data_IF_550514535325
#
_entry.id   IF_550514535325
#
_cell.length_a   1.000
_cell.length_b   1.000
_cell.length_c   1.000
_cell.angle_alpha   90.00
_cell.angle_beta   90.00
_cell.angle_gamma   90.00
#
_symmetry.space_group_name_H-M   'P 1'
#
loop_
_entity.id
_entity.type
_entity.pdbx_description
1 polymer ?
#
# COMPACT_ATOMS: atom_id res chain seq x y z
N UNK A 1 3.03 -16.21 13.18
CA UNK A 1 2.07 -15.73 12.27
C UNK A 1 0.79 -17.04 11.65
N UNK A 2 -0.54 -16.30 12.08
CA UNK A 2 -1.22 -17.44 11.48
C UNK A 2 -1.24 -16.97 9.80
N UNK A 3 -1.26 -18.29 9.16
CA UNK A 3 -1.54 -17.99 7.93
C UNK A 3 -1.97 -17.08 7.27
N UNK A 4 -1.74 -15.76 6.44
CA UNK A 4 -3.78 -15.62 5.70
C UNK A 4 -4.13 -16.56 5.11
N UNK A 5 -5.89 -16.28 5.71
CA UNK A 5 -6.91 -17.05 4.95
C UNK A 5 -6.73 -16.77 3.05
N UNK A 6 -6.58 -17.85 2.53
CA UNK A 6 -6.36 -18.22 1.56
C UNK A 6 -7.68 -18.55 0.76
N UNK A 7 -8.40 -17.57 -0.29
CA UNK A 7 -9.08 -17.67 -0.89
C UNK A 7 -8.82 -19.35 -1.81
N UNK A 8 -10.13 -19.47 -2.19
CA UNK A 8 -10.35 -21.31 -2.65
C UNK A 8 -9.60 -21.18 -3.61
N UNK A 9 -10.40 -20.25 -4.66
CA UNK A 9 -9.60 -20.28 -6.30
C UNK A 9 -8.42 -19.53 -6.35
N UNK A 10 -7.33 -20.38 -7.03
CA UNK A 10 -5.76 -19.97 -7.53
C UNK A 10 -5.57 -20.49 -8.63
N UNK A 11 -4.92 -18.88 -9.72
CA UNK A 11 -4.60 -18.56 -10.75
C UNK A 11 -3.17 -19.19 -10.83
N UNK A 12 -2.83 -19.33 -12.24
CA UNK A 12 -1.54 -19.95 -12.92
C UNK A 12 -0.44 -19.12 -12.62
N UNK A 13 -0.81 -17.72 -12.84
CA UNK A 13 0.40 -16.87 -12.88
C UNK A 13 0.14 -16.24 -11.44
N UNK A 14 1.22 -15.01 -11.03
CA UNK A 14 0.84 -13.72 -10.05
C UNK A 14 -0.36 -12.56 -10.62
N UNK A 15 -0.95 -12.34 -9.51
CA UNK A 15 -1.51 -11.15 -9.66
C UNK A 15 -1.06 -10.13 -9.46
N UNK A 16 -1.10 -9.30 -10.02
CA UNK A 16 -0.51 -7.78 -9.82
C UNK A 16 -1.14 -6.79 -9.59
N UNK A 17 -2.51 -6.66 -9.92
CA UNK A 17 -3.44 -5.52 -9.20
C UNK A 17 -4.95 -6.16 -9.02
N UNK A 18 -5.40 -5.92 -7.43
CA UNK A 18 -6.57 -5.99 -7.02
C UNK A 18 -7.24 -4.88 -7.26
N UNK A 19 -8.43 -4.74 -7.43
CA UNK A 19 -9.36 -3.84 -7.41
C UNK A 19 -10.63 -4.31 -6.85
N UNK A 20 -11.47 -3.12 -6.38
CA UNK A 20 -12.92 -3.13 -5.78
C UNK A 20 -14.28 -2.35 -6.21
N UNK A 21 -15.36 -3.25 -6.21
CA UNK A 21 -16.07 -1.94 -6.37
C UNK A 21 -17.55 -2.33 -5.50
N UNK A 22 -17.89 -1.50 -4.97
CA UNK A 22 -19.36 -1.54 -4.07
C UNK A 22 -20.13 -1.60 -4.71
N UNK A 23 -20.50 -2.57 -5.50
CA UNK A 23 -21.86 -2.50 -6.37
C UNK A 23 -23.57 -2.12 -5.43
N UNK A 24 -23.71 -0.42 -5.59
CA UNK A 24 -25.19 -0.76 -5.06
C UNK A 24 -25.97 -1.23 -5.96
N UNK A 25 -27.46 -1.67 -5.72
CA UNK A 25 -28.45 -2.20 -6.59
C UNK A 25 -29.72 -1.20 -5.76
N UNK A 26 -30.45 -0.62 -7.25
CA UNK A 26 -31.07 -0.17 -7.65
C UNK A 26 -32.53 -0.92 -7.90
N UNK A 27 -32.62 -1.84 -8.33
CA UNK A 27 -33.93 -2.68 -8.28
C UNK A 27 -34.21 -3.75 -7.25
N UNK A 28 -33.94 -3.83 -6.11
CA UNK A 28 -34.25 -4.55 -5.25
C UNK A 28 -33.37 -5.83 -4.65
N UNK A 29 -32.49 -6.12 -5.41
CA UNK A 29 -31.64 -6.99 -5.25
C UNK A 29 -30.51 -6.50 -3.63
N UNK A 30 -29.58 -6.87 -2.73
CA UNK A 30 -29.07 -6.53 -2.35
C UNK A 30 -27.92 -5.90 -2.52
N UNK A 31 -27.24 -4.61 -1.92
CA UNK A 31 -25.68 -4.09 -2.11
C UNK A 31 -24.62 -5.50 -2.37
N UNK A 32 -23.67 -5.50 -3.67
CA UNK A 32 -22.78 -6.13 -3.16
C UNK A 32 -21.06 -5.83 -3.23
N UNK A 33 -20.54 -6.16 -2.63
CA UNK A 33 -18.95 -5.96 -3.32
C UNK A 33 -18.24 -7.19 -3.77
N UNK A 34 -17.66 -6.16 -5.13
CA UNK A 34 -17.05 -7.07 -6.37
C UNK A 34 -15.27 -6.91 -6.01
N UNK A 35 -14.71 -7.93 -6.55
CA UNK A 35 -13.47 -7.81 -6.03
C UNK A 35 -12.70 -8.29 -7.31
N UNK A 36 -12.12 -7.51 -7.82
CA UNK A 36 -11.68 -7.73 -9.60
C UNK A 36 -9.75 -7.77 -9.57
N UNK A 37 -9.03 -8.94 -10.27
CA UNK A 37 -7.50 -9.37 -10.17
C UNK A 37 -7.48 -9.37 -11.48
N UNK A 38 -6.21 -8.47 -12.03
CA UNK A 38 -5.45 -8.85 -12.72
C UNK A 38 -4.43 -9.69 -13.28
N UNK A 39 -4.71 -10.36 -14.22
CA UNK A 39 -2.95 -11.74 -14.25
C UNK A 39 -3.00 -12.19 -15.37
N UNK A 40 -1.86 -12.32 -16.07
CA UNK A 40 -1.89 -13.19 -17.45
C UNK A 40 -2.72 -12.76 -18.62
N UNK A 41 -2.50 -11.14 -18.81
CA UNK A 41 -3.02 -10.53 -19.63
C UNK A 41 -4.93 -10.57 -19.82
N UNK A 42 -5.18 -10.93 -18.22
CA UNK A 42 -6.79 -11.32 -18.36
C UNK A 42 -7.22 -10.29 -17.18
N UNK A 43 -8.25 -10.06 -16.71
CA UNK A 43 -9.08 -9.66 -15.64
C UNK A 43 -10.35 -10.33 -15.04
N UNK A 44 -10.13 -10.84 -14.28
CA UNK A 44 -11.14 -11.70 -13.02
C UNK A 44 -11.92 -10.73 -12.42
N UNK A 45 -13.10 -10.98 -11.74
CA UNK A 45 -14.37 -10.80 -10.92
C UNK A 45 -14.63 -12.13 -10.23
N UNK A 46 -14.60 -11.27 -8.07
CA UNK A 46 -15.54 -12.13 -7.88
C UNK A 46 -16.24 -11.38 -6.79
N UNK A 47 -17.99 -11.66 -6.92
CA UNK A 47 -18.76 -11.14 -6.05
C UNK A 47 -17.81 -11.88 -4.45
N UNK A 48 -17.83 -11.06 -3.45
CA UNK A 48 -17.42 -11.38 -2.17
C UNK A 48 -18.63 -12.52 -1.66
N UNK A 49 -18.07 -13.62 -1.61
CA UNK A 49 -18.86 -14.47 -0.42
C UNK A 49 -19.36 -15.72 -1.52
N UNK A 50 -19.38 -15.63 -3.23
CA UNK A 50 -19.35 -16.69 -3.87
C UNK A 50 -18.43 -17.41 -4.18
N UNK A 51 -16.92 -17.02 -3.77
CA UNK A 51 -15.81 -18.25 -3.40
C UNK A 51 -15.47 -18.25 -4.72
N UNK A 52 -15.80 -18.13 -6.31
CA UNK A 52 -15.20 -18.12 -6.94
C UNK A 52 -15.08 -17.06 -8.33
N UNK A 53 -13.80 -17.01 -9.12
CA UNK A 53 -13.79 -16.22 -9.87
C UNK A 53 -13.98 -16.12 -11.28
N UNK A 54 -14.60 -15.63 -11.92
CA UNK A 54 -14.83 -15.77 -13.42
C UNK A 54 -14.17 -14.36 -14.02
N UNK A 55 -13.75 -14.74 -15.61
CA UNK A 55 -12.90 -14.33 -16.67
C UNK A 55 -13.64 -13.44 -17.06
N UNK A 56 -13.28 -11.79 -16.89
CA UNK A 56 -14.74 -10.87 -17.89
C UNK A 56 -13.88 -10.97 -19.35
N UNK A 57 -14.93 -11.00 -20.17
CA UNK A 57 -15.34 -10.88 -21.75
C UNK A 57 -13.82 -9.68 -22.13
N UNK A 58 -13.20 -9.77 -22.89
CA UNK A 58 -12.01 -8.67 -23.50
C UNK A 58 -13.54 -7.79 -24.68
N UNK A 59 -13.13 -6.42 -24.15
CA UNK A 59 -13.79 -5.31 -25.51
C UNK A 59 -13.34 -5.98 -26.29
N UNK A 60 -14.54 -5.40 -27.65
CA UNK A 60 -14.61 -6.01 -28.92
C UNK A 60 -12.75 -5.70 -29.51
N UNK A 61 -12.57 -6.57 -30.39
CA UNK A 61 -11.33 -6.45 -31.05
C UNK A 61 -9.75 -6.97 -30.13
N UNK A 62 -10.01 -6.28 -28.79
CA UNK A 62 -9.03 -7.11 -27.75
C UNK A 62 -9.12 -8.51 -27.09
N UNK A 63 -7.84 -8.86 -27.67
CA UNK A 63 -7.56 -10.93 -27.26
C UNK A 63 -6.98 -10.85 -26.20
N UNK A 64 -6.17 -9.93 -25.90
CA UNK A 64 -4.96 -10.01 -24.41
C UNK A 64 -4.96 -8.62 -24.45
N UNK A 65 -4.27 -8.63 -22.71
CA UNK A 65 -4.03 -6.69 -22.28
C UNK A 65 -2.55 -7.33 -22.38
N UNK A 66 -1.52 -5.97 -22.54
CA UNK A 66 -0.49 -6.04 -22.53
C UNK A 66 0.17 -6.28 -21.07
N UNK A 67 -0.30 -5.15 -20.55
CA UNK A 67 -0.21 -5.01 -19.27
C UNK A 67 -1.23 -5.83 -17.79
N UNK A 68 -0.72 -5.91 -17.06
CA UNK A 68 -1.53 -6.16 -15.60
C UNK A 68 -1.53 -5.22 -14.25
N UNK A 69 -0.27 -4.47 -14.48
CA UNK A 69 -0.88 -3.14 -13.46
C UNK A 69 -1.55 -2.51 -13.81
N UNK A 70 -2.51 -1.81 -12.90
CA UNK A 70 -3.87 -1.29 -13.87
C UNK A 70 -3.96 -0.36 -12.43
N UNK A 71 -4.28 0.87 -12.74
CA UNK A 71 -4.72 2.34 -11.93
C UNK A 71 -6.30 1.90 -12.25
N UNK A 72 -7.18 2.23 -11.44
CA UNK A 72 -8.35 1.90 -11.52
C UNK A 72 -9.22 2.85 -10.27
N UNK A 73 -10.31 3.36 -10.70
CA UNK A 73 -11.24 4.11 -10.12
C UNK A 73 -12.97 3.90 -10.17
N UNK A 74 -13.27 3.79 -8.88
CA UNK A 74 -14.98 3.75 -9.23
C UNK A 74 -15.30 4.56 -9.47
N UNK A 75 -17.17 4.86 -9.72
CA UNK A 75 -17.68 5.58 -10.70
C UNK A 75 -19.04 5.04 -10.99
N UNK A 76 -20.36 5.84 -10.70
CA UNK A 76 -21.40 5.90 -11.36
C UNK A 76 -21.87 6.67 -12.35
N UNK A 77 -22.73 5.84 -13.26
CA UNK A 77 -23.08 6.50 -14.45
C UNK A 77 -24.67 6.36 -14.54
N UNK A 78 -25.14 7.06 -15.44
CA UNK A 78 -26.82 7.39 -15.79
C UNK A 78 -26.77 6.89 -17.30
N UNK A 79 -27.18 6.01 -17.57
CA UNK A 79 -27.07 5.00 -19.15
C UNK A 79 -28.16 5.66 -19.69
N UNK A 80 -27.99 5.91 -21.12
CA UNK A 80 -29.12 6.74 -21.60
C UNK A 80 -30.18 5.86 -21.73
N UNK A 81 -31.34 6.36 -21.21
CA UNK A 81 -33.01 6.11 -21.20
C UNK A 81 -33.27 5.12 -20.16
N UNK A 82 -32.14 5.22 -18.75
CA UNK A 82 -32.39 4.15 -17.68
C UNK A 82 -32.90 5.43 -16.59
N UNK A 83 -33.78 5.05 -15.61
CA UNK A 83 -33.90 5.56 -14.64
C UNK A 83 -32.90 5.55 -13.61
N UNK A 84 -31.74 4.42 -13.66
CA UNK A 84 -31.67 4.33 -12.62
C UNK A 84 -29.70 4.45 -13.06
N UNK A 85 -29.12 4.40 -12.20
CA UNK A 85 -27.53 4.84 -12.10
C UNK A 85 -26.79 3.18 -11.62
N UNK A 86 -25.82 3.05 -12.31
CA UNK A 86 -25.15 1.77 -12.51
C UNK A 86 -23.22 2.14 -12.14
N UNK A 87 -22.78 1.59 -10.85
CA UNK A 87 -21.40 1.52 -10.52
C UNK A 87 -21.36 1.07 -11.50
N UNK A 88 -19.57 1.62 -11.68
CA UNK A 88 -18.77 1.04 -12.61
C UNK A 88 -17.27 0.85 -12.23
N UNK A 89 -16.68 0.18 -12.55
CA UNK A 89 -15.34 0.28 -12.54
C UNK A 89 -14.21 0.62 -13.33
N UNK A 90 -13.69 1.69 -13.41
CA UNK A 90 -13.02 2.27 -14.05
C UNK A 90 -11.34 1.45 -14.89
N UNK A 91 -10.44 1.16 -15.34
CA UNK A 91 -9.40 0.75 -15.02
C UNK A 91 -8.44 1.22 -16.44
N UNK A 92 -7.29 1.66 -16.17
CA UNK A 92 -6.13 2.46 -16.96
C UNK A 92 -4.56 1.88 -16.67
N UNK A 93 -4.20 1.62 -17.60
CA UNK A 93 -2.86 1.49 -17.76
C UNK A 93 -2.06 2.51 -19.09
N UNK A 94 -0.49 2.52 -19.10
CA UNK A 94 -0.01 3.01 -20.09
C UNK A 94 -0.20 2.46 -21.55
N UNK A 95 0.03 0.89 -21.41
CA UNK A 95 0.20 0.11 -22.67
C UNK A 95 -1.59 -0.10 -23.11
N UNK A 96 -2.76 -0.41 -22.78
CA UNK A 96 -3.80 -1.17 -23.06
C UNK A 96 -4.77 0.32 -23.46
N UNK A 97 -4.35 1.07 -22.19
CA UNK A 97 -5.74 2.51 -22.43
C UNK A 97 -6.61 2.41 -20.94
N UNK A 98 -7.62 2.97 -21.43
CA UNK A 98 -8.72 2.94 -20.22
C UNK A 98 -9.86 1.96 -21.23
N UNK A 99 -10.00 1.03 -19.72
CA UNK A 99 -11.61 0.22 -20.10
C UNK A 99 -12.68 0.64 -18.89
N UNK A 100 -13.58 0.27 -19.24
CA UNK A 100 -14.88 0.65 -18.28
C UNK A 100 -15.81 -0.85 -18.05
N UNK A 101 -15.77 -1.29 -16.99
CA UNK A 101 -16.53 -2.70 -16.54
C UNK A 101 -18.26 -2.27 -15.59
N UNK A 102 -19.38 -2.49 -15.90
CA UNK A 102 -20.64 -2.43 -14.93
C UNK A 102 -20.49 -3.44 -14.19
N UNK A 103 -20.64 -2.82 -13.14
CA UNK A 103 -20.98 -3.49 -12.28
C UNK A 103 -22.61 -4.18 -12.01
N UNK A 104 -23.13 -3.90 -13.48
CA UNK A 104 -24.59 -4.64 -13.15
C UNK A 104 -24.60 -6.20 -13.92
N UNK A 105 -23.98 -5.94 -14.79
CA UNK A 105 -23.72 -6.42 -16.27
C UNK A 105 -22.24 -7.48 -15.90
N UNK A 106 -21.64 -6.87 -15.84
CA UNK A 106 -19.85 -7.34 -15.95
C UNK A 106 -19.29 -7.36 -17.35
N UNK A 107 -19.97 -6.23 -17.91
CA UNK A 107 -19.82 -6.23 -19.58
C UNK A 107 -18.75 -4.72 -19.63
N UNK A 108 -18.11 -5.14 -20.29
CA UNK A 108 -16.65 -4.31 -19.93
C UNK A 108 -16.57 -3.42 -21.50
N UNK A 109 -15.96 -2.42 -21.82
CA UNK A 109 -15.83 -1.77 -22.95
C UNK A 109 -14.69 -0.59 -22.70
N UNK A 110 -14.37 -0.70 -24.21
CA UNK A 110 -12.91 0.26 -24.16
C UNK A 110 -13.36 1.41 -24.25
N UNK A 111 -12.75 2.67 -23.65
CA UNK A 111 -12.90 4.07 -23.45
C UNK A 111 -11.70 4.97 -24.70
N UNK A 112 -12.73 5.22 -25.15
CA UNK A 112 -11.46 6.26 -26.56
C UNK A 112 -11.29 7.64 -25.17
N UNK A 113 -9.96 7.78 -25.08
CA UNK A 113 -9.25 8.87 -24.24
C UNK A 113 -8.49 9.81 -24.87
N UNK A 114 -8.31 10.84 -24.67
CA UNK A 114 -6.96 11.47 -25.87
C UNK A 114 -5.57 11.34 -25.84
N UNK A 115 -5.39 10.49 -24.92
CA UNK A 115 -4.16 9.41 -24.48
C UNK A 115 -4.17 8.52 -23.47
N UNK A 116 -2.92 7.40 -23.67
CA UNK A 116 -3.15 6.65 -22.48
C UNK A 116 -2.49 6.91 -21.03
N UNK A 117 -3.21 6.71 -19.92
CA UNK A 117 -3.50 7.26 -18.66
C UNK A 117 -2.49 5.98 -18.16
N UNK A 118 -1.42 6.33 -17.33
CA UNK A 118 -0.62 5.47 -16.29
C UNK A 118 -1.43 4.93 -15.13
N UNK A 119 -2.15 6.36 -14.93
CA UNK A 119 -3.09 6.44 -13.23
C UNK A 119 -3.89 7.41 -13.52
N UNK A 120 -5.35 6.73 -12.99
CA UNK A 120 -6.59 7.42 -13.13
C UNK A 120 -7.15 7.72 -11.49
N UNK A 121 -7.76 9.21 -11.51
CA UNK A 121 -8.57 9.33 -10.05
C UNK A 121 -9.55 10.18 -10.07
N UNK A 122 -10.73 9.81 -9.67
CA UNK A 122 -12.39 10.57 -9.58
C UNK A 122 -12.01 11.88 -8.90
N UNK A 123 -12.35 13.00 -9.43
CA UNK A 123 -12.51 14.17 -9.00
C UNK A 123 -12.77 15.55 -9.55
N UNK A 124 -13.89 15.61 -8.00
CA UNK A 124 -14.94 16.85 -8.91
C UNK A 124 -15.98 16.44 -9.67
N UNK A 125 -16.37 15.32 -9.71
CA UNK A 125 -17.40 14.53 -10.90
C UNK A 125 -16.96 14.39 -12.52
N UNK A 126 -15.66 14.27 -12.21
CA UNK A 126 -14.49 14.24 -13.53
C UNK A 126 -13.53 12.65 -13.10
N UNK A 127 -13.35 12.18 -13.89
CA UNK A 127 -11.68 11.82 -14.25
C UNK A 127 -10.78 12.16 -14.38
N UNK A 128 -10.01 11.87 -13.73
CA UNK A 128 -8.18 12.58 -13.88
C UNK A 128 -7.34 11.52 -14.57
N UNK A 129 -6.89 11.51 -15.45
CA UNK A 129 -5.65 10.99 -16.23
C UNK A 129 -4.36 11.98 -15.73
N UNK A 130 -3.25 10.75 -15.85
CA UNK A 130 -2.03 11.00 -15.79
C UNK A 130 -1.35 10.01 -16.04
N UNK A 131 0.31 10.37 -15.79
CA UNK A 131 1.50 9.53 -16.13
C UNK A 131 1.41 9.43 -17.57
N UNK A 132 1.31 10.20 -18.35
CA UNK A 132 1.18 9.73 -19.83
C UNK A 132 2.90 9.74 -20.29
N UNK A 133 2.72 8.56 -21.35
CA UNK A 133 4.19 8.27 -21.40
C UNK A 133 4.76 9.41 -22.80
N UNK A 134 4.21 9.89 -23.30
CA UNK A 134 4.65 10.84 -24.23
C UNK A 134 4.37 12.01 -23.62
N UNK A 135 3.59 12.59 -22.71
CA UNK A 135 3.43 13.91 -22.56
C UNK A 135 3.39 13.67 -20.47
N UNK A 136 4.32 13.38 -20.26
CA UNK A 136 4.60 13.14 -19.00
C UNK A 136 4.37 14.49 -17.68
N UNK A 137 4.02 15.61 -17.95
CA UNK A 137 3.67 17.02 -17.37
C UNK A 137 2.48 17.10 -17.53
N UNK A 138 1.60 16.21 -18.28
CA UNK A 138 -0.14 16.73 -18.90
C UNK A 138 -0.99 15.51 -17.82
N UNK A 139 -1.56 16.66 -17.55
CA UNK A 139 -3.15 15.57 -16.80
C UNK A 139 -4.18 16.08 -17.63
N UNK A 140 -5.11 14.92 -18.02
CA UNK A 140 -6.20 15.01 -18.82
C UNK A 140 -7.67 14.62 -18.21
N UNK A 141 -8.74 15.64 -18.23
CA UNK A 141 -9.63 15.03 -17.44
C UNK A 141 -11.40 15.34 -18.11
N UNK A 142 -12.24 14.51 -17.93
CA UNK A 142 -13.24 13.74 -18.50
C UNK A 142 -13.95 15.26 -18.47
N UNK A 143 -15.13 14.87 -19.08
CA UNK A 143 -16.83 15.85 -18.86
C UNK A 143 -17.09 15.93 -17.50
N UNK A 144 -18.03 15.99 -16.78
CA UNK A 144 -18.42 15.52 -15.61
C UNK A 144 -19.30 14.88 -15.68
N UNK A 145 -19.57 14.05 -14.61
CA UNK A 145 -20.84 13.37 -14.46
C UNK A 145 -21.02 12.00 -15.87
N UNK A 146 -19.86 12.06 -16.96
CA UNK A 146 -19.73 11.24 -17.95
C UNK A 146 -17.89 10.76 -18.06
N UNK A 147 -17.34 9.96 -17.06
CA UNK A 147 -16.08 9.31 -17.08
C UNK A 147 -16.00 8.62 -18.53
N UNK A 148 -16.44 8.13 -20.04
CA UNK A 148 -16.59 7.71 -20.89
C UNK A 148 -16.21 8.72 -22.02
N UNK A 149 -17.00 10.45 -21.63
CA UNK A 149 -16.61 11.36 -22.87
C UNK A 149 -15.36 12.57 -22.46
N UNK A 150 -14.39 11.95 -23.57
CA UNK A 150 -13.12 13.24 -23.03
C UNK A 150 -13.41 14.04 -24.24
N UNK A 151 -14.68 14.94 -24.78
CA UNK A 151 -14.61 15.89 -25.64
C UNK A 151 -14.76 17.55 -25.21
N UNK A 152 -13.92 18.33 -25.80
CA UNK A 152 -13.84 19.52 -25.34
C UNK A 152 -15.38 20.41 -25.23
N UNK A 153 -15.62 21.58 -24.51
CA UNK A 153 -16.92 21.96 -24.71
C UNK A 153 -17.11 22.64 -26.26
N UNK A 154 -18.23 22.20 -26.73
CA UNK A 154 -18.42 23.29 -27.93
C UNK A 154 -19.04 24.34 -27.52
N UNK A 155 -19.45 24.96 -28.84
CA UNK A 155 -19.47 26.76 -29.26
C UNK A 155 -20.32 27.41 -28.03
N UNK A 156 -21.53 26.25 -28.13
CA UNK A 156 -22.35 26.41 -27.37
C UNK A 156 -22.93 26.06 -26.13
N UNK A 157 -21.99 25.40 -25.89
CA UNK A 157 -21.40 24.71 -23.83
C UNK A 157 -20.89 25.65 -23.41
N UNK A 158 -21.38 25.39 -21.90
CA UNK A 158 -19.86 26.25 -21.08
C UNK A 158 -19.13 25.45 -20.69
N UNK A 159 -17.77 26.64 -20.67
CA UNK A 159 -16.13 25.85 -20.70
C UNK A 159 -16.00 24.76 -19.82
N UNK A 160 -17.06 24.83 -18.56
CA UNK A 160 -17.08 24.00 -17.13
C UNK A 160 -17.76 22.39 -17.47
N UNK A 161 -18.77 22.57 -18.73
CA UNK A 161 -19.16 21.28 -19.23
C UNK A 161 -17.71 20.27 -20.28
N UNK A 162 -16.92 20.81 -20.32
CA UNK A 162 -16.61 20.27 -21.23
C UNK A 162 -15.32 19.20 -20.56
N UNK A 163 -14.36 18.18 -21.47
CA UNK A 163 -13.09 17.92 -20.81
C UNK A 163 -12.39 18.94 -21.49
N UNK A 164 -11.26 18.44 -21.02
CA UNK A 164 -9.85 19.27 -21.19
C UNK A 164 -8.33 18.86 -20.46
N UNK A 165 -7.33 19.52 -20.89
CA UNK A 165 -6.01 18.81 -20.83
C UNK A 165 -5.51 20.58 -19.53
N UNK A 166 -4.36 20.08 -19.09
CA UNK A 166 -3.81 20.82 -18.62
C UNK A 166 -2.55 20.14 -18.60
N UNK A 167 -1.22 21.36 -18.71
CA UNK A 167 0.30 21.23 -18.77
C UNK A 167 0.67 21.92 -17.33
N UNK A 168 1.55 21.10 -16.73
CA UNK A 168 2.36 21.32 -15.36
C UNK A 168 4.02 21.23 -16.18
N UNK A 169 4.46 22.05 -16.69
CA UNK A 169 5.73 21.63 -17.49
C UNK A 169 6.68 21.72 -16.06
N UNK A 170 7.72 20.74 -15.84
CA UNK A 170 8.93 20.64 -14.92
C UNK A 170 10.07 20.83 -15.56
N UNK A 171 11.33 22.16 -15.52
CA UNK A 171 12.48 22.05 -16.61
C UNK A 171 13.14 21.11 -16.01
N UNK A 172 12.83 19.99 -15.11
CA UNK A 172 14.28 19.30 -15.28
C UNK A 172 13.28 17.48 -15.13
N UNK A 173 12.45 17.40 -15.97
CA UNK A 173 11.74 16.21 -16.66
C UNK A 173 11.52 15.32 -15.51
N UNK A 174 10.27 16.00 -14.73
CA UNK A 174 9.79 15.47 -13.56
C UNK A 174 8.45 14.76 -13.96
N UNK A 175 8.11 13.80 -14.08
CA UNK A 175 7.11 13.73 -14.19
C UNK A 175 5.71 13.34 -13.40
N UNK A 176 4.37 12.93 -13.91
CA UNK A 176 3.88 12.83 -12.96
C UNK A 176 3.43 11.62 -12.84
N UNK A 177 3.24 10.79 -11.58
CA UNK A 177 3.18 9.31 -11.33
C UNK A 177 2.12 8.88 -10.14
N UNK A 178 1.14 9.77 -9.40
CA UNK A 178 0.24 9.11 -8.87
C UNK A 178 -0.68 10.05 -8.27
N UNK A 179 -1.87 10.23 -8.76
CA UNK A 179 -3.31 11.43 -8.32
C UNK A 179 -3.72 10.12 -7.41
N UNK A 180 -4.40 11.12 -6.47
CA UNK A 180 -5.25 10.77 -5.27
C UNK A 180 -6.19 11.75 -4.97
N UNK A 181 -7.34 12.09 -4.70
CA UNK A 181 -8.11 12.97 -3.68
C UNK A 181 -8.06 12.61 -2.70
N UNK A 182 -7.53 13.93 -1.77
CA UNK A 182 -7.45 14.02 -0.23
C UNK A 182 -8.57 15.27 -0.03
N UNK A 183 -9.47 15.17 1.04
CA UNK A 183 -10.69 16.12 0.84
C UNK A 183 -11.08 16.57 -0.27
N UNK A 184 -11.26 17.42 -0.18
CA UNK A 184 -11.63 18.32 -1.30
C UNK A 184 -10.70 19.05 -2.44
N UNK A 185 -9.69 18.17 -2.41
CA UNK A 185 -8.50 18.71 -3.44
C UNK A 185 -8.14 17.56 -4.28
N UNK A 186 -7.42 17.58 -5.11
CA UNK A 186 -7.34 16.72 -5.94
C UNK A 186 -5.39 16.54 -5.97
N UNK A 187 -4.66 15.56 -5.36
CA UNK A 187 -3.17 15.74 -5.29
C UNK A 187 -2.37 15.26 -6.47
N UNK A 188 -1.47 15.69 -7.00
CA UNK A 188 -1.09 14.94 -7.80
C UNK A 188 0.69 15.24 -7.87
N UNK A 189 1.26 13.64 -7.69
CA UNK A 189 2.23 13.71 -7.63
C UNK A 189 3.75 13.74 -8.71
N UNK A 190 4.25 14.40 -8.72
CA UNK A 190 5.62 13.93 -9.81
C UNK A 190 6.18 13.42 -8.72
N UNK A 191 7.67 12.70 -9.26
CA UNK A 191 8.49 11.83 -8.72
C UNK A 191 9.35 12.94 -7.35
N UNK A 192 9.31 14.20 -8.11
CA UNK A 192 10.49 14.92 -7.19
C UNK A 192 9.14 15.99 -6.58
N UNK A 193 7.93 15.99 -6.65
CA UNK A 193 7.02 17.36 -6.63
C UNK A 193 5.64 16.84 -6.24
N UNK A 194 5.00 17.48 -5.25
CA UNK A 194 3.78 17.46 -4.95
C UNK A 194 3.22 18.82 -5.58
N UNK A 195 1.67 18.56 -6.10
CA UNK A 195 0.69 19.42 -6.75
C UNK A 195 -0.44 19.20 -6.56
N UNK A 196 -0.84 20.20 -5.70
CA UNK A 196 -2.19 20.52 -5.29
C UNK A 196 -3.20 20.99 -5.85
N UNK A 197 -4.38 20.73 -6.62
CA UNK A 197 -5.21 20.96 -7.56
C UNK A 197 -6.63 21.27 -6.49
N UNK A 198 -6.91 22.58 -7.00
CA UNK A 198 -8.39 22.88 -6.29
C UNK A 198 -9.10 23.63 -7.28
N UNK A 199 -10.07 24.01 -6.79
CA UNK A 199 -11.55 24.12 -7.53
C UNK A 199 -12.00 23.07 -8.41
N UNK A 200 -13.86 22.47 -8.32
CA UNK A 200 -14.15 21.99 -9.62
C UNK A 200 -14.37 22.20 -10.23
N UNK A 201 -14.64 23.09 -11.27
CA UNK A 201 -14.80 23.75 -12.87
C UNK A 201 -13.53 23.97 -13.16
N UNK A 202 -13.02 23.69 -14.46
CA UNK A 202 -12.03 24.43 -15.52
C UNK A 202 -11.64 25.57 -15.39
N UNK A 203 -12.83 26.34 -15.12
CA UNK A 203 -12.06 27.91 -14.63
C UNK A 203 -11.45 27.72 -13.60
N UNK A 204 -11.65 27.88 -12.34
CA UNK A 204 -11.62 27.23 -11.25
C UNK A 204 -10.45 26.96 -10.93
N UNK A 205 -9.86 25.88 -12.15
CA UNK A 205 -8.60 25.21 -11.01
C UNK A 205 -7.29 25.93 -11.10
N UNK A 206 -6.87 25.94 -9.61
CA UNK A 206 -5.41 26.24 -9.37
C UNK A 206 -4.52 25.16 -8.59
N UNK A 207 -3.28 25.31 -9.05
CA UNK A 207 -2.23 24.62 -9.40
C UNK A 207 -1.79 25.12 -8.07
N UNK A 208 -1.12 24.64 -6.94
CA UNK A 208 -0.14 25.15 -5.91
C UNK A 208 1.21 24.08 -5.93
N UNK A 209 1.71 24.08 -6.01
CA UNK A 209 3.53 23.27 -5.46
C UNK A 209 3.39 23.40 -4.07
N UNK A 210 4.01 22.18 -4.16
CA UNK A 210 4.08 21.84 -1.83
C UNK A 210 4.82 21.80 -1.60
N UNK A 211 5.43 21.99 -0.37
CA UNK A 211 7.39 21.71 -0.12
C UNK A 211 7.03 20.31 0.05
N UNK A 212 8.44 20.04 -0.36
CA UNK A 212 8.61 18.78 0.03
C UNK A 212 9.24 17.94 -0.95
N UNK A 213 9.29 16.38 -1.16
CA UNK A 213 9.59 15.42 -2.28
C UNK A 213 8.22 14.87 -2.38
N UNK A 214 8.23 14.37 -4.11
CA UNK A 214 7.13 13.40 -4.48
C UNK A 214 7.52 12.16 -4.33
N UNK A 215 6.96 11.26 -5.07
CA UNK A 215 7.03 9.86 -4.85
C UNK A 215 7.35 9.22 -6.49
N UNK A 216 8.20 8.28 -6.84
CA UNK A 216 8.57 8.26 -7.75
C UNK A 216 8.17 6.46 -7.82
N UNK A 217 7.01 6.17 -6.87
CA UNK A 217 6.58 4.64 -6.21
C UNK A 217 5.33 4.86 -6.33
N UNK A 218 3.99 5.44 -7.41
CA UNK A 218 2.86 5.00 -7.36
C UNK A 218 2.28 4.26 -6.57
N UNK A 219 2.35 3.31 -6.54
CA UNK A 219 1.49 1.77 -6.01
C UNK A 219 1.76 2.12 -4.39
N UNK A 220 2.24 3.15 -3.63
CA UNK A 220 2.88 2.85 -2.82
C UNK A 220 1.97 4.11 -1.68
N UNK A 221 1.05 4.96 -2.35
CA UNK A 221 0.27 6.17 -2.46
C UNK A 221 -0.92 5.36 -1.43
N UNK A 222 -0.68 6.12 -0.48
CA UNK A 222 -2.08 5.15 0.41
C UNK A 222 -2.80 6.47 1.44
N UNK A 223 -4.22 6.56 1.29
CA UNK A 223 -4.62 7.99 1.85
C UNK A 223 -5.47 7.63 2.77
N UNK A 224 -5.46 8.39 4.08
CA UNK A 224 -6.59 8.59 5.27
C UNK A 224 -7.18 9.77 5.23
N UNK A 225 -7.82 10.05 6.48
CA UNK A 225 -8.72 11.09 6.16
C UNK A 225 -7.67 12.47 6.37
N UNK A 226 -6.76 12.17 7.02
CA UNK A 226 -6.05 13.42 7.82
C UNK A 226 -4.33 13.50 6.64
N UNK A 227 -4.14 12.27 6.35
CA UNK A 227 -2.59 12.20 5.09
C UNK A 227 -2.49 11.40 4.70
N UNK A 228 -2.02 11.42 3.55
CA UNK A 228 -1.68 10.60 2.71
C UNK A 228 -0.02 10.13 2.77
N UNK A 229 0.01 8.81 2.83
CA UNK A 229 1.44 8.16 3.41
C UNK A 229 1.96 7.66 1.72
N UNK A 230 2.95 7.93 2.07
CA UNK A 230 3.98 7.14 0.53
C UNK A 230 5.53 6.35 0.75
N UNK A 231 5.85 5.88 0.22
CA UNK A 231 7.52 6.09 -0.26
C UNK A 231 8.18 7.33 -0.70
N UNK A 232 9.24 7.69 -0.60
CA UNK A 232 9.93 8.13 -1.56
C UNK A 232 11.69 7.57 -2.01
N UNK A 233 12.43 7.98 -2.30
CA UNK A 233 13.76 7.60 -2.46
C UNK A 233 14.73 7.27 -1.63
N UNK A 234 14.18 8.19 -0.55
CA UNK A 234 14.84 8.19 0.99
C UNK A 234 14.32 7.89 2.15
N UNK A 235 12.56 7.15 1.52
CA UNK A 235 12.25 6.26 2.67
C UNK A 235 10.70 6.56 2.45
N UNK A 236 10.14 6.48 3.88
CA UNK A 236 8.73 6.43 4.13
C UNK A 236 8.53 8.41 4.03
N UNK A 237 7.52 8.41 3.92
CA UNK A 237 6.98 10.07 3.79
C UNK A 237 5.30 9.87 4.04
N UNK A 238 5.48 11.33 4.64
CA UNK A 238 3.99 11.59 4.76
C UNK A 238 3.78 13.10 4.26
N UNK A 239 2.46 13.11 3.47
CA UNK A 239 1.86 14.52 3.44
C UNK A 239 0.25 14.64 4.36
N UNK A 240 0.38 16.40 4.58
CA UNK A 240 -0.42 16.73 5.72
C UNK A 240 -1.59 17.33 4.78
N UNK A 241 -1.07 17.85 3.66
CA UNK A 241 -2.42 18.43 3.40
C UNK A 241 -1.50 20.04 2.78
N UNK A 242 -0.01 20.10 3.19
CA UNK A 242 0.54 21.35 3.41
C UNK A 242 1.83 20.79 2.74
N UNK A 243 2.49 20.47 3.32
CA UNK A 243 3.86 19.42 3.35
C UNK A 243 3.72 18.03 2.60
N UNK A 244 5.22 17.74 2.24
CA UNK A 244 5.92 16.67 2.78
C UNK A 244 6.82 16.06 3.72
N UNK A 245 6.56 15.43 4.70
CA UNK A 245 7.73 15.12 5.76
C UNK A 245 8.07 13.76 5.68
N UNK A 246 9.02 13.18 6.15
CA UNK A 246 9.82 12.41 6.11
C UNK A 246 9.26 11.64 7.24
N UNK A 247 8.74 10.23 7.39
CA UNK A 247 8.49 9.84 8.79
C UNK A 247 10.22 8.36 9.19
N UNK A 248 10.44 8.90 10.14
CA UNK A 248 11.54 8.05 11.11
C UNK A 248 12.76 7.76 10.37
N UNK A 249 12.93 8.64 9.12
CA UNK A 249 13.92 8.27 8.45
C UNK A 249 15.68 7.55 8.99
N UNK A 250 15.91 8.30 10.32
CA UNK A 250 17.03 7.90 10.80
C UNK A 250 16.73 6.28 11.66
N UNK A 251 15.46 6.04 12.07
CA UNK A 251 15.22 4.29 12.20
C UNK A 251 15.51 3.19 10.97
N UNK A 252 14.87 3.65 9.69
CA UNK A 252 14.83 2.95 8.67
C UNK A 252 15.83 2.97 7.70
N UNK A 253 16.86 4.10 7.99
CA UNK A 253 17.90 4.34 6.90
C UNK A 253 18.85 3.44 6.75
N UNK A 254 19.38 2.32 7.58
CA UNK A 254 20.05 0.98 7.56
C UNK A 254 19.49 -0.09 6.86
N UNK A 255 17.94 0.11 6.41
CA UNK A 255 16.83 -0.87 6.35
C UNK A 255 16.82 -0.24 4.56
N UNK A 256 16.82 1.00 4.44
CA UNK A 256 16.49 1.67 3.73
C UNK A 256 17.48 1.40 2.43
N UNK A 257 18.76 1.30 2.92
CA UNK A 257 19.91 1.73 2.07
C UNK A 257 20.26 0.01 1.44
N UNK A 258 19.39 -1.25 1.83
CA UNK A 258 19.31 -3.18 1.07
C UNK A 258 18.28 -2.42 0.08
N UNK A 259 17.37 -1.56 -0.15
CA UNK A 259 16.42 -1.75 -1.02
C UNK A 259 17.10 -1.69 -2.54
N UNK A 260 16.41 -2.56 -3.39
CA UNK A 260 16.68 -2.21 -4.59
C UNK A 260 16.38 -1.94 -5.76
N UNK A 261 16.87 -0.87 -5.77
CA UNK A 261 16.60 0.48 -6.68
C UNK A 261 16.31 -0.09 -7.92
N UNK A 262 16.84 -1.25 -8.64
CA UNK A 262 16.43 -1.52 -9.76
C UNK A 262 15.26 -2.12 -10.14
N UNK A 263 14.75 -2.36 -9.07
CA UNK A 263 13.07 -2.92 -8.87
C UNK A 263 11.87 -2.42 -7.96
N UNK A 264 12.46 -1.33 -7.62
CA UNK A 264 11.10 -0.49 -7.30
C UNK A 264 10.00 -0.01 -7.54
N UNK A 265 9.51 -0.47 -8.97
CA UNK A 265 8.67 -0.73 -9.50
C UNK A 265 7.64 -1.56 -8.87
N UNK A 266 7.87 -2.45 -8.26
CA UNK A 266 7.21 -3.72 -7.77
C UNK A 266 6.31 -3.27 -6.67
N UNK A 267 7.22 -1.85 -6.35
CA UNK A 267 6.89 -1.64 -4.26
C UNK A 267 5.07 -1.22 -4.67
N UNK A 268 4.68 -1.48 -3.74
CA UNK A 268 3.20 -1.13 -3.00
C UNK A 268 2.76 -0.94 -1.42
N UNK A 269 2.33 0.08 -1.41
CA UNK A 269 1.40 -0.07 -0.18
C UNK A 269 0.10 0.00 0.29
N UNK A 270 -0.57 -0.28 1.49
CA UNK A 270 -1.70 0.26 1.98
C UNK A 270 -1.60 0.55 3.42
N UNK A 271 -2.59 1.50 3.30
CA UNK A 271 -3.40 2.04 4.36
C UNK A 271 -4.50 1.55 5.20
N UNK A 272 -4.11 0.62 6.44
CA UNK A 272 -5.56 -0.42 6.96
C UNK A 272 -5.26 -0.08 9.07
N UNK A 273 -6.36 0.58 9.16
CA UNK A 273 -6.54 0.57 10.63
C UNK A 273 -5.40 1.15 11.29
N UNK A 274 -5.31 2.33 11.04
CA UNK A 274 -3.80 3.52 11.22
C UNK A 274 -2.86 2.97 11.66
N UNK A 275 -2.46 1.97 10.44
CA UNK A 275 -0.94 1.17 10.08
C UNK A 275 -0.52 1.40 8.27
N UNK A 276 0.43 1.76 8.23
CA UNK A 276 0.52 1.72 6.87
C UNK A 276 1.78 0.47 6.65
N UNK A 277 1.16 0.05 5.59
CA UNK A 277 1.88 -1.26 5.32
C UNK A 277 2.77 -1.07 3.36
N UNK A 278 4.08 -1.11 3.64
CA UNK A 278 4.97 -0.97 2.78
C UNK A 278 5.48 -2.05 2.37
N UNK A 279 5.24 -2.78 0.98
CA UNK A 279 6.01 -3.75 0.75
C UNK A 279 7.49 -3.48 -0.76
N UNK A 280 8.23 -3.91 -0.55
CA UNK A 280 9.46 -3.31 -1.05
C UNK A 280 10.94 -4.51 -1.58
N UNK A 281 11.74 -4.52 -2.54
CA UNK A 281 12.42 -5.35 -2.64
C UNK A 281 14.03 -4.90 -1.48
N UNK A 282 14.40 -6.01 -1.48
CA UNK A 282 15.48 -5.89 -0.69
C UNK A 282 16.45 -7.00 -1.55
N UNK A 283 18.26 -6.55 -1.29
CA UNK A 283 19.19 -6.67 -1.64
C UNK A 283 19.48 -7.16 -3.40
N UNK A 284 19.19 -8.21 -3.72
CA UNK A 284 19.29 -8.45 -5.31
C UNK A 284 17.98 -8.79 -6.00
N UNK A 285 16.64 -9.07 -4.76
CA UNK A 285 15.25 -9.09 -5.17
C UNK A 285 15.09 -8.27 -6.52
N UNK A 286 14.51 -8.87 -7.42
CA UNK A 286 13.72 -8.58 -8.42
C UNK A 286 12.01 -8.05 -8.49
N UNK A 287 11.61 -8.44 -7.04
CA UNK A 287 10.30 -8.65 -6.13
C UNK A 287 10.26 -8.49 -5.06
N UNK A 288 9.26 -7.74 -4.98
CA UNK A 288 9.20 -7.61 -3.16
C UNK A 288 9.13 -8.91 -2.24
N UNK A 289 10.26 -8.92 -1.27
CA UNK A 289 10.68 -9.44 -0.39
C UNK A 289 10.71 -8.99 0.56
N UNK A 290 10.49 -7.91 0.79
CA UNK A 290 10.32 -7.16 2.55
C UNK A 290 9.09 -6.43 2.57
N UNK A 291 8.39 -6.49 4.10
CA UNK A 291 7.40 -5.81 4.44
C UNK A 291 7.53 -5.10 5.55
N UNK A 292 7.01 -3.56 5.72
CA UNK A 292 7.46 -2.64 6.95
C UNK A 292 6.12 -2.51 7.27
N UNK A 293 5.48 -2.46 8.55
CA UNK A 293 4.33 -2.20 8.82
C UNK A 293 4.97 -0.71 9.46
N UNK A 294 4.29 0.49 9.38
CA UNK A 294 4.47 1.63 10.56
C UNK A 294 2.63 1.45 11.27
N UNK A 295 2.89 1.67 12.59
CA UNK A 295 1.77 2.33 13.43
C UNK A 295 1.54 3.74 13.69
N UNK A 296 0.59 4.61 12.83
CA UNK A 296 0.52 5.57 13.00
C UNK A 296 0.35 6.24 14.43
N UNK A 297 -0.49 4.79 15.40
CA UNK A 297 -0.88 5.77 16.80
C UNK A 297 0.18 5.93 17.21
N UNK A 298 1.50 5.26 17.22
CA UNK A 298 2.38 5.13 18.83
C UNK A 298 3.64 4.92 17.69
N UNK A 299 4.07 5.32 16.43
CA UNK A 299 5.18 5.25 15.81
C UNK A 299 5.70 4.30 15.81
N UNK A 300 5.76 2.92 16.01
CA UNK A 300 6.48 1.80 15.98
C UNK A 300 6.40 1.42 14.45
N UNK A 301 6.86 0.91 14.16
CA UNK A 301 7.74 0.18 13.49
C UNK A 301 7.74 -1.33 13.07
N UNK A 302 7.56 -2.49 12.35
CA UNK A 302 7.31 -3.77 12.24
C UNK A 302 7.94 -4.40 10.70
N UNK A 303 8.98 -4.90 10.67
CA UNK A 303 9.65 -5.57 9.41
C UNK A 303 9.38 -6.70 9.35
N UNK A 304 9.23 -7.47 8.20
CA UNK A 304 9.13 -8.77 8.09
C UNK A 304 9.63 -8.79 6.73
N UNK A 305 11.00 -9.77 6.84
CA UNK A 305 11.92 -10.30 5.61
C UNK A 305 10.90 -11.83 5.09
N UNK A 306 11.03 -11.85 4.01
CA UNK A 306 10.78 -13.39 3.04
C UNK A 306 9.06 -13.53 2.95
N UNK A 307 8.56 -11.65 3.12
CA UNK A 307 6.95 -11.58 2.53
C UNK A 307 7.27 -10.86 1.00
N UNK A 308 6.46 -11.45 0.12
CA UNK A 308 6.59 -10.98 -0.65
C UNK A 308 5.30 -10.69 -1.33
N UNK A 309 5.08 -9.64 -0.81
CA UNK A 309 3.52 -8.81 -1.72
C UNK A 309 3.62 -8.52 -2.97
N UNK A 310 2.76 -8.16 -3.94
CA UNK A 310 2.65 -7.75 -5.07
C UNK A 310 1.81 -6.93 -4.93
N UNK A 311 0.62 -6.87 -4.59
CA UNK A 311 -0.65 -6.02 -4.19
C UNK A 311 -1.16 -5.64 -3.52
N UNK A 312 -1.86 -4.52 -2.48
CA UNK A 312 -2.86 -4.32 -1.63
C UNK A 312 -4.22 -3.89 -2.03
N UNK A 313 -5.06 -4.53 -1.50
CA UNK A 313 -6.19 -3.77 -1.63
C UNK A 313 -7.08 -3.85 -0.16
N UNK A 314 -7.57 -2.89 0.54
CA UNK A 314 -8.06 -2.48 1.48
C UNK A 314 -10.38 -2.40 0.70
N UNK A 315 -10.82 -3.65 1.63
CA UNK A 315 -12.34 -3.72 1.26
C UNK A 315 -12.93 -4.07 2.18
N UNK A 316 -14.30 -3.82 2.55
CA UNK A 316 -14.92 -4.31 3.77
C UNK A 316 -14.32 -4.22 4.75
N UNK A 317 -13.51 -3.56 5.19
CA UNK A 317 -13.23 -3.14 6.52
C UNK A 317 -11.89 -4.48 6.65
N UNK A 318 -10.87 -4.92 5.58
CA UNK A 318 -10.90 -6.08 5.62
C UNK A 318 -9.26 -5.67 4.56
N UNK A 319 -7.63 -6.23 4.59
CA UNK A 319 -7.31 -6.46 4.19
C UNK A 319 -6.75 -7.36 3.03
N UNK A 320 -6.51 -7.24 1.92
CA UNK A 320 -6.21 -8.19 0.92
C UNK A 320 -5.01 -8.33 0.36
N UNK A 321 -4.04 -9.09 -0.17
CA UNK A 321 -2.95 -8.95 -0.40
C UNK A 321 -2.84 -9.89 -1.67
N UNK A 322 -1.79 -9.83 -2.57
CA UNK A 322 -1.11 -10.92 -3.34
C UNK A 322 -0.04 -11.16 -3.24
N UNK A 323 0.65 -12.26 -3.24
CA UNK A 323 2.26 -12.68 -2.91
C UNK A 323 2.28 -13.42 -4.19
N UNK A 324 3.76 -13.33 -4.77
CA UNK A 324 4.89 -13.86 -5.91
C UNK A 324 5.25 -15.31 -5.27
N UNK A 325 5.11 -15.09 -3.77
CA UNK A 325 5.29 -16.70 -3.31
C UNK A 325 4.58 -17.61 -3.22
N UNK A 326 2.91 -17.31 -3.62
CA UNK A 326 1.78 -17.87 -3.96
C UNK A 326 1.14 -17.72 -4.46
N UNK A 327 1.63 -17.97 -5.84
CA UNK A 327 0.88 -17.10 -7.06
C UNK A 327 -0.57 -17.11 -7.55
N UNK A 328 -1.14 -16.25 -7.94
CA UNK A 328 -2.13 -16.43 -8.16
C UNK A 328 -3.91 -16.71 -7.04
N UNK A 329 -2.63 -16.27 -5.61
CA UNK A 329 -3.86 -16.55 -4.53
C UNK A 329 -4.24 -15.04 -4.24
N UNK A 330 -5.15 -14.49 -3.82
CA UNK A 330 -5.73 -13.87 -2.71
C UNK A 330 -5.74 -14.08 -1.59
N UNK A 331 -5.11 -13.14 -0.64
CA UNK A 331 -4.58 -13.53 0.99
C UNK A 331 -6.06 -12.01 1.61
N UNK A 332 -6.21 -12.77 2.46
CA UNK A 332 -6.82 -11.94 3.44
C UNK A 332 -6.22 -11.97 4.61
N UNK A 333 -5.15 -10.62 4.72
CA UNK A 333 -4.66 -10.41 6.43
C UNK A 333 -5.48 -10.50 7.36
N UNK A 334 -5.70 -11.50 8.19
CA UNK A 334 -6.02 -10.92 9.38
C UNK A 334 -4.88 -10.59 10.71
N UNK A 335 -5.31 -9.64 10.74
CA UNK A 335 -4.35 -8.90 12.19
C UNK A 335 -4.43 -9.41 13.32
N UNK A 336 -5.48 -9.89 13.63
CA UNK A 336 -5.89 -10.19 14.93
C UNK A 336 -4.93 -11.45 15.14
N UNK A 337 -5.17 -12.10 14.26
CA UNK A 337 -4.27 -13.70 14.10
C UNK A 337 -2.56 -13.31 14.41
N UNK A 338 -2.62 -12.37 13.44
CA UNK A 338 -1.02 -11.77 13.72
C UNK A 338 -0.66 -11.66 15.13
N UNK A 339 -1.52 -10.67 15.82
CA UNK A 339 -1.28 -10.33 17.50
C UNK A 339 -1.10 -11.56 18.22
N UNK A 340 -2.36 -12.64 17.76
CA UNK A 340 -2.03 -13.72 18.73
C UNK A 340 -0.98 -14.89 18.35
N UNK A 341 0.07 -14.58 17.40
CA UNK A 341 1.69 -15.30 17.33
C UNK A 341 1.11 -17.02 17.41
N UNK A 342 0.14 -17.67 16.47
CA UNK A 342 0.28 -18.95 16.42
C UNK A 342 1.30 -19.70 15.04
N UNK A 343 2.29 -18.58 14.30
CA UNK A 343 3.02 -18.87 13.82
C UNK A 343 3.71 -19.57 13.73
N UNK A 344 3.75 -21.18 13.96
CA UNK A 344 5.10 -22.26 14.20
C UNK A 344 6.50 -21.53 13.18
N UNK A 345 7.47 -20.95 13.95
CA UNK A 345 8.85 -20.89 13.29
C UNK A 345 9.56 -19.79 12.92
N UNK A 346 8.50 -18.64 12.82
CA UNK A 346 9.42 -17.68 12.34
C UNK A 346 10.25 -16.70 13.25
N UNK A 347 11.35 -16.26 12.57
CA UNK A 347 12.41 -16.06 13.76
C UNK A 347 12.03 -14.41 13.63
N UNK A 348 11.77 -13.99 14.64
CA UNK A 348 11.55 -12.29 15.22
C UNK A 348 12.85 -11.68 15.30
N UNK A 349 12.83 -10.15 14.71
CA UNK A 349 13.77 -9.73 15.72
C UNK A 349 13.24 -8.37 16.01
N UNK A 350 13.06 -7.67 17.07
CA UNK A 350 12.78 -6.33 17.25
C UNK A 350 14.05 -5.45 17.37
N UNK A 351 13.92 -4.34 17.19
CA UNK A 351 15.12 -3.20 17.84
C UNK A 351 15.03 -1.77 17.89
N UNK A 352 15.32 -1.71 18.59
CA UNK A 352 15.03 0.24 19.25
C UNK A 352 15.84 1.02 18.91
N UNK A 353 15.37 2.15 18.42
CA UNK A 353 15.94 3.38 17.54
C UNK A 353 17.47 3.20 18.66
N UNK A 354 18.82 3.98 17.83
CA UNK A 354 19.64 4.46 18.41
C UNK A 354 19.32 5.29 19.92
N UNK A 355 20.04 4.70 21.22
CA UNK A 355 19.33 5.45 22.69
C UNK A 355 20.51 6.51 23.10
N UNK A 356 20.57 7.97 23.48
CA UNK A 356 22.10 8.50 23.53
C UNK A 356 21.78 9.16 25.02
N UNK A 357 20.58 9.02 25.77
CA UNK A 357 20.06 9.55 26.89
C UNK A 357 19.96 11.17 26.87
N UNK A 358 20.25 11.58 25.79
CA UNK A 358 20.13 12.83 25.86
C UNK A 358 21.60 14.03 25.96
N UNK A 359 22.62 12.88 25.68
CA UNK A 359 24.25 13.26 26.18
C UNK A 359 25.05 12.89 24.71
N UNK A 360 25.37 13.30 24.08
CA UNK A 360 25.64 12.74 22.47
C UNK A 360 26.98 12.40 23.08
N UNK A 361 28.03 13.23 23.28
CA UNK A 361 29.46 12.87 23.61
C UNK A 361 29.79 12.20 25.35
N UNK A 362 28.65 11.86 25.50
CA UNK A 362 29.55 11.05 26.56
C UNK A 362 29.63 9.48 26.50
N UNK A 363 30.76 8.95 27.12
CA UNK A 363 30.75 7.49 26.83
C UNK A 363 29.53 6.72 28.20
N UNK A 364 28.84 5.38 27.52
CA UNK A 364 28.18 5.34 28.84
C UNK A 364 28.70 4.15 28.73
N UNK A 365 28.48 3.03 29.87
CA UNK A 365 28.63 1.65 30.32
C UNK A 365 27.48 1.13 31.50
N UNK A 366 27.81 -0.41 31.01
CA UNK A 366 27.59 -1.28 32.07
C UNK A 366 25.81 -0.99 31.60
N UNK A 367 25.22 -2.09 31.19
CA UNK A 367 23.64 -1.84 30.75
C UNK A 367 23.22 -3.08 31.63
N UNK A 368 21.54 -2.67 32.07
CA UNK A 368 20.86 -4.03 32.77
C UNK A 368 19.80 -3.80 32.13
N UNK A 369 19.21 -5.00 31.43
CA UNK A 369 18.14 -5.34 31.38
C UNK A 369 16.95 -5.90 31.88
N UNK A 370 16.42 -5.32 32.34
CA UNK A 370 15.04 -5.87 32.99
C UNK A 370 13.99 -6.44 32.37
N UNK A 371 13.42 -7.48 31.94
CA UNK A 371 12.39 -8.21 31.22
C UNK A 371 11.96 -9.00 32.09
N UNK A 372 10.09 -9.17 31.72
CA UNK A 372 9.69 -10.04 31.98
C UNK A 372 8.95 -10.80 31.01
N UNK A 373 9.34 -11.82 30.72
CA UNK A 373 8.72 -13.25 29.52
C UNK A 373 7.25 -13.26 30.24
N UNK A 374 6.84 -13.74 28.84
CA UNK A 374 5.49 -14.59 28.83
C UNK A 374 5.26 -15.54 27.76
N UNK A 375 5.53 -16.66 28.10
CA UNK A 375 5.04 -17.67 26.57
C UNK A 375 4.07 -18.45 27.04
N UNK A 376 3.24 -19.01 26.06
CA UNK A 376 1.46 -19.76 26.12
C UNK A 376 2.21 -21.24 26.28
N UNK A 377 2.73 -21.61 25.15
CA UNK A 377 2.50 -22.65 24.38
C UNK A 377 3.73 -23.28 24.45
N UNK A 378 4.75 -22.92 23.95
CA UNK A 378 6.19 -23.78 23.71
C UNK A 378 7.67 -22.39 24.24
N UNK A 379 8.74 -23.14 24.17
CA UNK A 379 9.46 -22.99 24.70
C UNK A 379 10.26 -21.87 23.99
N UNK A 380 10.42 -20.97 24.18
CA UNK A 380 11.05 -19.94 23.06
C UNK A 380 12.57 -19.06 24.02
N UNK A 381 13.56 -19.41 23.25
CA UNK A 381 14.87 -18.73 23.17
C UNK A 381 15.09 -17.40 22.62
N UNK A 382 14.99 -16.43 23.46
CA UNK A 382 15.40 -14.67 23.38
C UNK A 382 16.94 -14.25 23.65
N UNK A 383 17.22 -13.89 22.33
CA UNK A 383 18.83 -13.53 22.63
C UNK A 383 18.30 -11.99 22.44
N UNK A 384 19.27 -11.29 23.28
CA UNK A 384 19.30 -10.02 23.82
C UNK A 384 20.79 -9.58 23.19
N UNK A 385 20.91 -8.60 22.22
CA UNK A 385 22.40 -7.99 21.89
C UNK A 385 22.06 -6.55 22.13
N UNK A 386 23.33 -6.11 22.53
CA UNK A 386 23.65 -4.76 23.07
C UNK A 386 24.71 -3.99 22.01
N UNK A 387 23.47 -3.33 21.25
CA UNK A 387 25.07 -2.95 19.88
C UNK A 387 25.29 -1.50 20.21
N UNK A 388 26.69 -1.13 20.63
CA UNK A 388 27.06 0.08 20.37
C UNK A 388 27.86 0.25 19.24
N UNK A 389 28.28 2.09 18.78
CA UNK A 389 29.09 2.19 17.39
C UNK A 389 30.12 1.03 17.21
N UNK A 390 30.97 0.67 18.31
CA UNK A 390 31.94 -0.27 17.79
C UNK A 390 31.83 -1.77 17.92
N UNK A 391 30.80 -2.08 18.89
CA UNK A 391 30.80 -3.81 19.13
C UNK A 391 29.20 -4.19 19.85
N UNK A 392 28.75 -5.15 19.65
CA UNK A 392 27.57 -6.19 19.94
C UNK A 392 28.22 -6.90 20.69
N UNK A 393 26.89 -7.03 21.90
CA UNK A 393 27.07 -8.19 22.60
C UNK A 393 26.09 -9.03 23.02
N UNK A 394 25.76 -10.21 22.51
CA UNK A 394 24.51 -10.94 22.89
C UNK A 394 24.49 -11.95 23.83
N UNK A 395 23.20 -12.10 24.54
CA UNK A 395 23.43 -13.06 25.49
C UNK A 395 21.87 -13.92 25.43
N UNK A 396 21.64 -14.82 25.60
CA UNK A 396 20.38 -15.76 25.05
C UNK A 396 19.77 -16.26 26.29
N UNK A 397 18.70 -16.16 26.78
CA UNK A 397 17.63 -17.06 27.59
C UNK A 397 16.71 -17.56 26.97
N UNK A 398 16.24 -18.87 27.34
CA UNK A 398 15.63 -19.86 27.02
C UNK A 398 14.07 -19.73 27.92
N UNK A 399 13.00 -19.25 27.65
CA UNK A 399 11.91 -19.03 28.45
C UNK A 399 11.09 -20.52 27.95
N UNK A 400 10.95 -21.26 29.66
CA UNK A 400 9.72 -22.36 29.30
C UNK A 400 8.63 -21.77 29.41
N UNK A 401 7.24 -22.76 28.75
CA UNK A 401 5.79 -22.16 29.39
C UNK A 401 5.86 -22.20 30.73
N UNK A 402 4.23 -21.89 31.20
CA UNK A 402 4.32 -22.34 33.08
C UNK A 402 3.39 -23.73 32.47
N UNK A 403 3.42 -24.57 33.21
CA UNK A 403 2.49 -25.67 33.02
C UNK A 403 0.82 -25.82 33.71
N UNK A 404 -0.04 -26.41 33.39
CA UNK A 404 -1.53 -26.07 33.52
C UNK A 404 -1.43 -25.97 35.20
N UNK A 405 -0.55 -26.84 36.12
CA UNK A 405 -0.88 -26.69 37.43
C UNK A 405 -0.21 -25.74 37.94
N UNK A 406 0.97 -25.03 37.53
CA UNK A 406 1.74 -23.25 37.99
C UNK A 406 0.49 -22.58 37.77
N UNK A 407 0.02 -22.71 36.26
CA UNK A 407 -0.69 -21.25 35.96
C UNK A 407 -2.03 -21.54 37.18
N UNK A 408 -2.91 -22.72 37.30
CA UNK A 408 -3.73 -23.04 38.43
C UNK A 408 -3.25 -23.12 39.73
N UNK A 409 -2.04 -22.93 40.46
CA UNK A 409 -1.39 -22.05 41.63
C UNK A 409 -1.32 -20.46 41.42
N UNK A 410 -1.52 -20.00 40.28
CA UNK A 410 -2.01 -18.40 40.55
C UNK A 410 -0.24 -18.16 40.09
N UNK A 411 0.64 -19.00 39.66
CA UNK A 411 2.49 -18.76 39.67
C UNK A 411 2.44 -18.00 38.03
N UNK A 412 3.40 -16.95 38.03
CA UNK A 412 3.45 -15.95 36.79
C UNK A 412 5.04 -16.04 36.41
N UNK A 413 5.12 -16.19 35.17
CA UNK A 413 6.65 -15.32 34.83
C UNK A 413 7.64 -14.65 35.38
N UNK A 414 8.48 -15.01 36.37
CA UNK A 414 9.15 -14.11 36.56
C UNK A 414 10.51 -12.50 36.13
N UNK A 415 10.50 -11.63 36.63
CA UNK A 415 11.62 -10.87 35.89
C UNK A 415 12.55 -11.76 36.00
N UNK A 416 12.99 -11.31 35.00
CA UNK A 416 14.96 -11.48 34.83
C UNK A 416 15.78 -10.20 34.51
N UNK A 417 16.65 -9.89 34.82
CA UNK A 417 17.76 -9.16 34.83
C UNK A 417 19.05 -10.16 34.06
N UNK A 418 19.31 -9.22 32.95
CA UNK A 418 20.19 -9.44 32.01
C UNK A 418 21.37 -8.02 32.10
N UNK A 419 22.62 -8.28 32.39
CA UNK A 419 23.68 -7.39 32.24
C UNK A 419 24.69 -7.50 31.05
N UNK A 420 24.73 -5.67 30.16
CA UNK A 420 25.45 -6.52 29.60
C UNK A 420 27.11 -5.12 29.61
N UNK A 421 28.04 -5.61 29.91
CA UNK A 421 29.72 -4.55 29.77
C UNK A 421 29.18 -4.37 28.50
N UNK A 422 30.27 -3.13 28.26
CA UNK A 422 30.68 -2.18 27.28
C UNK A 422 30.29 -0.39 27.13
N UNK A 423 31.09 0.37 26.03
CA UNK A 423 31.06 1.23 26.41
C UNK A 423 30.61 1.97 24.62
N UNK A 424 29.94 2.81 25.15
CA UNK A 424 29.45 3.26 23.83
C UNK A 424 28.71 4.56 23.83
N UNK A 425 28.84 5.58 22.81
CA UNK A 425 27.98 6.94 23.29
C UNK A 425 26.37 6.55 22.94
N UNK A 426 26.41 5.70 22.20
CA UNK A 426 24.76 5.60 21.80
C UNK A 426 24.86 4.51 21.60
N UNK A 427 23.65 3.46 22.20
CA UNK A 427 23.59 2.18 21.89
C UNK A 427 22.33 2.09 21.36
N UNK A 428 21.96 0.56 20.80
CA UNK A 428 20.70 -0.09 20.44
C UNK A 428 20.13 -1.22 21.20
N UNK A 429 19.34 -1.57 21.63
CA UNK A 429 18.45 -2.96 22.09
C UNK A 429 18.14 -3.66 20.61
N UNK A 430 18.41 -4.88 20.58
CA UNK A 430 18.10 -5.69 19.18
C UNK A 430 17.54 -6.96 20.35
N UNK A 431 16.28 -7.53 19.88
CA UNK A 431 15.45 -8.62 20.81
C UNK A 431 15.59 -9.45 19.56
N UNK A 432 15.77 -10.73 19.74
CA UNK A 432 15.95 -11.99 18.38
C UNK A 432 15.21 -12.81 19.10
N UNK A 433 14.09 -13.77 17.94
CA UNK A 433 13.84 -14.93 18.10
C UNK A 433 14.55 -15.93 17.84
N UNK A 434 15.13 -17.29 17.53
CA UNK A 434 15.35 -18.42 17.19
C UNK A 434 13.93 -18.75 16.83
N UNK A 435 13.95 -18.97 15.26
CA UNK A 435 13.32 -20.03 14.44
C UNK A 435 13.00 -21.26 15.19
N UNK A 436 11.72 -22.14 16.16
CA UNK A 436 11.97 -23.28 16.54
C UNK A 436 12.28 -24.03 15.32
N UNK A 437 13.03 -24.52 15.14
CA UNK A 437 12.94 -25.87 13.76
C UNK A 437 12.74 -27.31 14.77
N UNK A 438 11.30 -27.41 14.62
CA UNK A 438 10.86 -28.76 15.08
C UNK A 438 10.10 -29.21 14.09
#
# INVERSE_FOLDING_TARGET
>A
MAAPTVMQQSFDHPIETLAHLYRRWYSGEADKDVLFAATDGKIYYMVVGSGEWTQLDYPTGVTAYGCNVWSWAAYEINPEGSEASVDVLLMSNAEDGMIMVRGDTFAVTAIETPKKFGVIERYAERIWGGAIPDDPDMLCYSRPYDPTDWTAAGPDEEPEDGAGDINQPSWDGDSFTALRQFGQQLIAFKQHRVWRILGTDPGEYTFKEQYGGGTPFPNTVAVDTERILMADKDGMCMYDGLSVTPIQREVIEDLWRTVNQSATEQMCGALFRKRYYLAFPTGNSTVNNALLIYNMQDGTMLYYDSLSIESFLVAQEKLYATSSSLPGKVLEINWDSWETGTASGAATRWVSPWIDFGYKKIQKGGFELYFTPEVKTTAVTLSFSIQTEKKIKTKSYTVQPLTVTEIAAGKSHKQKRLHFGGMGRRFRLIIETAANVT
#
